data_IF_214168031254
#
_entry.id   IF_214168031254
#
_cell.length_a   1.000
_cell.length_b   1.000
_cell.length_c   1.000
_cell.angle_alpha   90.00
_cell.angle_beta   90.00
_cell.angle_gamma   90.00
#
_symmetry.space_group_name_H-M   'P 1'
#
loop_
_entity.id
_entity.type
_entity.pdbx_description
1 polymer ?
#
# COMPACT_ATOMS: atom_id res chain seq x y z
N UNK A 1 -5.91 23.99 6.87
CA UNK A 1 -7.35 23.49 5.78
C UNK A 1 -8.04 22.40 6.90
N UNK A 2 -7.84 22.52 8.04
CA UNK A 2 -8.39 20.94 9.04
C UNK A 2 -9.84 21.91 9.41
N UNK A 3 -10.55 22.89 8.89
CA UNK A 3 -11.87 22.75 9.53
C UNK A 3 -12.75 23.07 7.99
N UNK A 4 -12.25 23.17 6.69
CA UNK A 4 -13.20 23.36 5.88
C UNK A 4 -14.04 22.32 5.36
N UNK A 5 -13.08 21.19 5.17
CA UNK A 5 -13.78 20.36 4.44
C UNK A 5 -15.01 19.52 5.68
N UNK A 6 -14.96 19.62 7.02
CA UNK A 6 -16.34 18.88 7.40
C UNK A 6 -16.98 19.92 7.73
N UNK A 7 -17.10 21.57 7.49
CA UNK A 7 -17.45 22.90 7.29
C UNK A 7 -18.66 22.94 6.13
N UNK A 8 -17.89 22.39 5.14
CA UNK A 8 -17.97 21.65 3.62
C UNK A 8 -19.17 20.66 3.75
N UNK A 9 -19.08 19.94 4.75
CA UNK A 9 -19.83 18.53 3.94
C UNK A 9 -21.02 18.88 5.28
N UNK A 10 -21.11 19.75 6.17
CA UNK A 10 -22.11 20.00 7.27
C UNK A 10 -23.24 21.09 6.30
N UNK A 11 -22.32 21.82 5.82
CA UNK A 11 -23.13 22.91 5.19
C UNK A 11 -23.94 22.22 4.12
N UNK A 12 -22.99 21.23 2.70
CA UNK A 12 -23.70 21.03 1.72
C UNK A 12 -25.13 19.41 2.30
N UNK A 13 -24.61 18.84 3.57
CA UNK A 13 -25.69 17.88 3.98
C UNK A 13 -27.33 19.02 4.80
N UNK A 14 -27.11 19.99 5.09
CA UNK A 14 -27.59 20.78 5.98
C UNK A 14 -28.43 21.48 4.42
N UNK A 15 -27.89 21.86 3.29
CA UNK A 15 -28.51 22.91 2.33
C UNK A 15 -29.30 22.19 1.07
N UNK A 16 -28.72 20.43 0.93
CA UNK A 16 -29.03 19.98 -0.11
C UNK A 16 -29.86 18.44 0.56
N UNK A 17 -29.80 18.48 1.87
CA UNK A 17 -30.43 17.20 2.46
C UNK A 17 -29.85 15.64 1.64
N UNK A 18 -28.08 15.96 1.45
CA UNK A 18 -27.77 14.62 1.01
C UNK A 18 -26.85 14.40 2.08
N UNK A 19 -27.17 13.04 2.38
CA UNK A 19 -26.31 12.35 3.40
C UNK A 19 -24.63 12.61 3.21
N UNK A 20 -24.21 12.42 4.64
CA UNK A 20 -22.43 11.99 4.52
C UNK A 20 -21.90 11.36 3.92
N UNK A 21 -23.02 10.24 3.51
CA UNK A 21 -21.98 8.87 2.79
C UNK A 21 -22.49 9.24 1.23
N UNK A 22 -23.37 10.03 0.66
CA UNK A 22 -23.86 10.35 -0.72
C UNK A 22 -22.70 11.79 -0.84
N UNK A 23 -22.56 12.60 0.06
CA UNK A 23 -21.25 13.74 -0.45
C UNK A 23 -20.05 13.08 -0.54
N UNK A 24 -19.39 12.22 0.27
CA UNK A 24 -18.08 11.50 -0.11
C UNK A 24 -17.83 10.70 -1.58
N UNK A 25 -19.34 9.74 -1.31
CA UNK A 25 -19.37 9.31 -3.10
C UNK A 25 -19.08 10.43 -4.12
N UNK A 26 -20.03 11.32 -4.13
CA UNK A 26 -20.12 12.25 -5.13
C UNK A 26 -18.68 12.94 -4.87
N UNK A 27 -18.11 13.76 -3.80
CA UNK A 27 -16.73 14.79 -3.95
C UNK A 27 -15.96 13.31 -4.58
N UNK A 28 -15.63 12.12 -4.25
CA UNK A 28 -14.53 11.36 -4.94
C UNK A 28 -14.86 11.08 -6.33
N UNK A 29 -16.09 10.97 -6.63
CA UNK A 29 -16.15 11.14 -8.23
C UNK A 29 -15.89 12.10 -9.12
N UNK A 30 -16.13 13.53 -8.25
CA UNK A 30 -15.69 14.50 -9.19
C UNK A 30 -14.27 14.76 -9.33
N UNK A 31 -13.75 14.53 -7.97
CA UNK A 31 -12.27 14.58 -7.62
C UNK A 31 -11.12 13.65 -8.78
N UNK A 32 -11.79 12.66 -9.19
CA UNK A 32 -11.48 11.35 -9.80
C UNK A 32 -11.56 12.00 -10.79
N UNK A 33 -13.10 12.31 -11.41
CA UNK A 33 -13.27 13.34 -12.72
C UNK A 33 -11.99 14.35 -13.29
N UNK A 34 -11.86 15.29 -12.21
CA UNK A 34 -10.77 16.09 -12.84
C UNK A 34 -9.72 15.49 -12.81
N UNK A 35 -8.83 14.41 -12.12
CA UNK A 35 -7.66 13.95 -12.19
C UNK A 35 -7.63 13.14 -13.46
N UNK A 36 -8.89 12.43 -14.33
CA UNK A 36 -9.07 11.59 -15.23
C UNK A 36 -9.01 12.58 -16.45
N UNK A 37 -9.54 13.73 -16.31
CA UNK A 37 -9.51 14.40 -17.66
C UNK A 37 -8.40 15.05 -17.35
N UNK A 38 -7.46 15.37 -16.83
CA UNK A 38 -6.13 15.83 -16.72
C UNK A 38 -4.85 14.75 -17.11
N UNK A 39 -5.19 13.23 -17.05
CA UNK A 39 -4.31 12.36 -16.67
C UNK A 39 -4.86 10.56 -17.34
N UNK A 40 -5.55 11.01 -18.23
CA UNK A 40 -6.34 9.95 -18.51
C UNK A 40 -5.57 8.83 -18.63
N UNK A 41 -4.01 8.86 -19.68
CA UNK A 41 -3.23 8.18 -20.45
C UNK A 41 -2.42 7.63 -18.88
N UNK A 42 -1.94 8.63 -18.11
CA UNK A 42 -1.27 7.21 -17.33
C UNK A 42 -2.20 6.58 -16.38
N UNK A 43 -2.97 7.32 -15.97
CA UNK A 43 -4.23 6.04 -14.96
C UNK A 43 -4.45 5.28 -15.80
N UNK A 44 -4.78 4.92 -17.00
CA UNK A 44 -4.98 4.04 -17.83
C UNK A 44 -3.97 2.71 -17.91
N UNK A 45 -2.89 3.69 -17.92
CA UNK A 45 -1.32 2.67 -18.04
C UNK A 45 -1.04 1.89 -16.92
N UNK A 46 -1.43 2.27 -15.90
CA UNK A 46 -1.09 1.99 -14.59
C UNK A 46 -1.39 0.54 -13.84
N UNK A 47 -2.13 -0.21 -14.69
CA UNK A 47 -2.79 -1.65 -14.03
C UNK A 47 -4.26 -1.98 -15.45
N UNK A 48 -4.24 -3.33 -15.26
CA UNK A 48 -5.16 -4.06 -16.27
C UNK A 48 -6.58 -4.74 -15.43
N UNK A 49 -5.89 -4.50 -14.09
CA UNK A 49 -7.15 -4.79 -12.88
C UNK A 49 -7.46 -3.52 -12.11
N UNK A 50 -8.38 -3.25 -11.33
CA UNK A 50 -8.39 -2.47 -10.44
C UNK A 50 -7.55 -2.61 -9.11
N UNK A 51 -7.33 -3.99 -8.82
CA UNK A 51 -6.60 -4.37 -7.85
C UNK A 51 -4.83 -3.54 -8.15
N UNK A 52 -4.37 -3.98 -9.51
CA UNK A 52 -3.02 -3.10 -10.00
C UNK A 52 -3.01 -2.51 -9.48
N UNK A 53 -4.15 -1.44 -10.16
CA UNK A 53 -4.37 -0.07 -10.04
C UNK A 53 -3.81 0.79 -8.51
N UNK A 54 -4.57 0.14 -7.51
CA UNK A 54 -4.47 0.48 -6.40
C UNK A 54 -3.44 0.50 -5.89
N UNK A 55 -2.84 -0.93 -6.13
CA UNK A 55 -1.68 -1.34 -5.29
C UNK A 55 -0.29 -0.42 -6.76
N UNK A 56 -0.49 0.06 -7.28
CA UNK A 56 0.17 1.57 -8.35
C UNK A 56 -0.16 2.85 -7.45
N UNK A 57 -0.96 2.85 -6.75
CA UNK A 57 -1.03 4.32 -6.05
C UNK A 57 0.22 4.62 -5.30
N UNK A 58 0.94 4.39 -4.81
CA UNK A 58 2.13 4.89 -4.09
C UNK A 58 2.99 4.88 -4.99
N UNK A 59 3.28 4.37 -5.75
CA UNK A 59 4.37 4.90 -6.87
C UNK A 59 3.72 6.28 -7.82
N UNK A 60 2.71 5.98 -7.69
CA UNK A 60 2.00 7.77 -8.62
C UNK A 60 2.10 8.60 -7.58
N UNK A 61 1.26 8.65 -6.18
CA UNK A 61 2.01 9.14 -5.53
C UNK A 61 3.28 9.89 -4.54
N UNK A 62 4.22 9.11 -4.81
CA UNK A 62 5.50 8.88 -4.19
C UNK A 62 6.31 9.73 -5.36
N UNK A 63 6.13 9.60 -6.76
CA UNK A 63 6.80 9.91 -7.15
C UNK A 63 6.71 11.36 -7.76
N UNK A 64 5.80 12.22 -7.05
CA UNK A 64 5.40 13.46 -7.28
C UNK A 64 6.20 14.59 -6.17
N UNK A 65 6.84 13.77 -5.47
CA UNK A 65 7.93 13.93 -4.05
C UNK A 65 9.24 13.82 -4.65
N UNK A 66 9.84 13.34 -5.57
CA UNK A 66 11.21 12.99 -5.83
C UNK A 66 11.22 14.49 -7.01
N UNK A 67 11.38 15.43 -6.54
CA UNK A 67 12.20 16.62 -7.77
C UNK A 67 13.28 15.84 -8.33
N UNK A 68 13.26 15.72 -9.58
CA UNK A 68 14.68 15.31 -10.21
C UNK A 68 15.53 16.68 -10.20
N UNK A 69 15.97 16.97 -8.72
CA UNK A 69 17.16 18.02 -9.01
C UNK A 69 18.63 17.02 -9.71
N UNK A 70 18.85 17.17 -10.53
CA UNK A 70 19.98 17.88 -11.75
C UNK A 70 20.23 19.02 -11.50
N UNK A 71 20.88 19.36 -10.57
CA UNK A 71 21.38 20.79 -10.65
C UNK A 71 22.50 20.87 -9.71
N UNK A 72 23.71 21.29 -10.08
CA UNK A 72 25.10 21.46 -8.65
C UNK A 72 24.50 22.07 -7.75
N UNK A 73 25.16 22.06 -6.25
CA UNK A 73 26.10 22.81 -5.72
C UNK A 73 25.68 24.13 -5.14
N UNK A 74 25.61 24.80 -3.66
CA UNK A 74 25.59 26.16 -3.13
C UNK A 74 24.46 26.34 -3.02
N UNK A 75 23.59 25.85 -1.59
CA UNK A 75 22.38 26.53 -0.95
C UNK A 75 22.31 26.04 0.06
N UNK A 76 22.96 26.77 0.75
CA UNK A 76 22.27 25.79 2.59
C UNK A 76 20.31 26.42 2.72
N UNK A 77 19.71 25.51 1.98
CA UNK A 77 18.27 25.64 2.66
C UNK A 77 17.97 25.14 3.58
N UNK A 78 16.99 25.81 4.37
CA UNK A 78 16.57 24.53 5.47
C UNK A 78 16.32 23.38 5.97
N UNK A 79 16.45 23.02 6.85
CA UNK A 79 16.70 21.24 7.02
C UNK A 79 15.18 20.88 6.55
N UNK A 80 14.43 19.64 6.17
CA UNK A 80 13.49 19.29 6.20
C UNK A 80 12.83 18.44 7.46
N UNK A 81 12.83 19.02 8.23
CA UNK A 81 12.04 18.49 9.67
C UNK A 81 11.00 19.35 10.54
N UNK A 82 9.76 18.75 10.24
CA UNK A 82 8.55 19.07 11.03
C UNK A 82 6.93 19.43 10.84
N UNK A 83 7.04 19.82 9.64
CA UNK A 83 5.93 19.49 8.92
C UNK A 83 5.12 19.40 7.16
N UNK A 84 5.92 18.45 7.31
CA UNK A 84 5.57 17.11 5.80
C UNK A 84 4.35 16.67 6.40
N UNK A 85 3.06 16.84 6.03
CA UNK A 85 1.74 16.05 6.08
C UNK A 85 2.07 14.27 5.64
N UNK A 86 1.92 13.45 6.56
CA UNK A 86 1.87 12.44 5.97
C UNK A 86 1.71 11.86 4.89
N UNK A 87 1.97 11.60 4.02
CA UNK A 87 2.26 11.07 2.52
C UNK A 87 1.04 9.41 2.84
N UNK A 88 -0.27 9.59 2.13
CA UNK A 88 -1.04 8.19 2.25
C UNK A 88 -0.66 7.23 1.65
N UNK A 89 -0.53 5.96 1.83
CA UNK A 89 -0.05 4.83 1.53
C UNK A 89 -0.86 3.48 0.94
N UNK A 90 -1.09 2.65 -0.08
CA UNK A 90 -1.83 1.69 -0.40
C UNK A 90 -1.78 0.34 -0.15
N UNK A 91 -2.57 -0.48 0.33
CA UNK A 91 -2.67 -1.63 -0.02
C UNK A 91 -3.74 -2.73 -0.43
N UNK A 92 -3.82 -3.15 -1.48
CA UNK A 92 -4.72 -3.73 -1.96
C UNK A 92 -4.92 -5.17 -1.67
N UNK A 93 -5.69 -5.98 -1.52
CA UNK A 93 -5.49 -7.54 -1.53
C UNK A 93 -7.11 -8.20 -1.46
N UNK A 94 -6.96 -9.17 -1.65
CA UNK A 94 -8.15 -9.96 -1.89
C UNK A 94 -9.16 -10.14 -0.50
N UNK A 95 -10.50 -10.12 -0.42
CA UNK A 95 -10.99 -9.77 0.53
C UNK A 95 -11.78 -11.56 0.61
N UNK A 96 -11.40 -12.02 1.90
CA UNK A 96 -10.78 -13.42 2.25
C UNK A 96 -12.56 -13.19 2.28
N UNK A 97 -13.10 -14.45 2.18
CA UNK A 97 -14.67 -15.38 2.62
C UNK A 97 -15.10 -14.79 4.01
N UNK A 98 -16.00 -14.66 4.65
CA UNK A 98 -16.37 -14.35 5.91
C UNK A 98 -16.41 -16.06 6.55
N UNK A 99 -15.57 -16.12 7.23
CA UNK A 99 -15.37 -17.53 8.10
C UNK A 99 -16.00 -17.51 9.40
N UNK A 100 -17.31 -18.22 9.60
CA UNK A 100 -17.67 -17.66 10.82
C UNK A 100 -17.58 -18.62 11.59
N UNK A 101 -16.58 -19.71 11.15
CA UNK A 101 -16.04 -21.31 11.91
C UNK A 101 -15.45 -22.05 11.43
N UNK A 102 -14.11 -21.82 11.72
CA UNK A 102 -13.26 -22.71 11.35
C UNK A 102 -12.63 -24.09 10.40
N UNK A 103 -13.69 -23.92 9.21
CA UNK A 103 -13.46 -24.71 8.13
C UNK A 103 -13.57 -24.07 6.35
N UNK A 104 -12.77 -24.81 6.17
CA UNK A 104 -12.35 -23.80 4.94
C UNK A 104 -12.98 -23.96 4.16
N UNK A 105 -14.27 -23.97 3.89
CA UNK A 105 -15.31 -24.13 3.25
C UNK A 105 -15.10 -23.65 2.04
N UNK A 106 -14.73 -24.19 0.90
CA UNK A 106 -14.58 -23.20 -0.54
C UNK A 106 -15.46 -22.30 -0.85
N UNK A 107 -15.18 -20.88 -0.61
CA UNK A 107 -15.95 -20.16 -0.83
C UNK A 107 -16.07 -19.88 -2.54
N UNK A 108 -17.41 -20.32 -2.64
CA UNK A 108 -18.37 -19.87 -4.15
C UNK A 108 -17.73 -18.63 -4.62
N UNK A 109 -17.48 -18.92 -6.08
CA UNK A 109 -17.14 -17.38 -7.13
C UNK A 109 -18.01 -15.99 -6.65
N UNK A 110 -19.02 -15.89 -6.44
CA UNK A 110 -19.76 -14.67 -5.51
C UNK A 110 -19.77 -13.76 -4.13
N UNK A 111 -18.41 -14.73 -3.20
CA UNK A 111 -18.65 -13.32 -2.51
C UNK A 111 -16.96 -12.90 -2.41
N UNK A 112 -16.90 -12.25 -3.66
CA UNK A 112 -15.13 -12.45 -4.08
C UNK A 112 -15.54 -10.90 -4.24
N UNK A 113 -14.12 -10.38 -3.23
CA UNK A 113 -14.39 -8.80 -3.65
C UNK A 113 -12.42 -8.74 -3.37
N UNK A 114 -12.36 -7.39 -3.25
CA UNK A 114 -11.07 -6.28 -2.68
C UNK A 114 -11.15 -6.18 -1.49
N UNK A 115 -10.13 -5.98 -0.78
CA UNK A 115 -9.89 -5.34 0.89
C UNK A 115 -8.56 -4.21 0.43
N UNK A 116 -9.23 -2.56 0.63
CA UNK A 116 -7.99 -1.69 0.59
C UNK A 116 -7.70 -1.57 2.17
N UNK A 117 -6.51 -1.41 2.35
CA UNK A 117 -6.15 -0.64 3.31
C UNK A 117 -5.03 1.41 2.88
N UNK A 118 -5.75 2.07 3.41
CA UNK A 118 -5.22 3.29 3.54
C UNK A 118 -4.52 3.58 5.03
N UNK A 119 -3.43 3.52 4.59
CA UNK A 119 -2.41 3.78 6.16
C UNK A 119 -2.34 5.22 5.72
N UNK A 120 -2.07 6.08 7.24
CA UNK A 120 -2.33 7.80 7.19
C UNK A 120 -3.12 8.45 6.58
N UNK A 121 -4.30 7.81 6.22
CA UNK A 121 -5.26 9.10 5.66
C UNK A 121 -5.47 10.35 5.89
N UNK A 122 -5.12 11.36 4.74
CA UNK A 122 -5.41 12.96 5.46
C UNK A 122 -7.24 13.13 4.98
N UNK A 123 -7.40 14.23 5.74
CA UNK A 123 -8.69 14.46 5.75
C UNK A 123 -9.23 14.62 4.19
N UNK A 124 -8.45 15.11 3.44
CA UNK A 124 -9.24 14.86 2.36
C UNK A 124 -9.72 13.28 1.53
N UNK A 125 -8.02 12.47 1.76
CA UNK A 125 -8.36 10.80 1.17
C UNK A 125 -9.42 10.64 1.89
N UNK A 126 -9.29 10.81 3.46
CA UNK A 126 -10.76 9.74 4.09
C UNK A 126 -11.60 10.38 3.67
N UNK A 127 -12.14 11.07 2.86
CA UNK A 127 -13.51 11.92 2.38
C UNK A 127 -13.63 11.46 0.89
N UNK A 128 -12.14 11.51 0.31
CA UNK A 128 -12.41 11.42 -1.46
C UNK A 128 -12.88 9.59 -1.86
N UNK A 129 -11.79 9.41 -0.63
CA UNK A 129 -11.23 7.39 -1.56
C UNK A 129 -12.88 6.91 -1.62
N UNK A 130 -14.21 6.31 -1.05
CA UNK A 130 -15.15 5.97 -1.27
C UNK A 130 -15.62 6.55 -3.18
N UNK A 131 -15.68 7.58 -3.43
CA UNK A 131 -15.81 7.78 -4.40
C UNK A 131 -14.96 7.94 -5.24
N UNK A 132 -13.83 7.97 -5.36
CA UNK A 132 -12.42 8.00 -6.24
C UNK A 132 -12.67 6.51 -6.34
N UNK A 133 -12.55 4.92 -5.36
CA UNK A 133 -12.49 3.61 -5.79
C UNK A 133 -14.20 3.83 -6.50
N UNK A 134 -15.18 4.52 -6.53
CA UNK A 134 -16.33 3.81 -7.64
C UNK A 134 -15.98 3.98 -9.14
N UNK A 135 -15.29 5.67 -8.96
CA UNK A 135 -14.71 5.97 -10.07
C UNK A 135 -14.18 5.65 -10.96
N UNK A 136 -13.08 5.29 -10.34
CA UNK A 136 -11.59 4.52 -11.18
C UNK A 136 -12.46 3.04 -11.60
N UNK A 137 -13.38 2.21 -10.70
CA UNK A 137 -13.41 1.11 -11.08
C UNK A 137 -14.68 1.45 -12.31
N UNK A 138 -15.78 2.27 -12.49
CA UNK A 138 -16.29 2.60 -13.57
C UNK A 138 -15.42 2.60 -14.97
N UNK A 139 -14.83 4.27 -14.71
CA UNK A 139 -14.19 5.00 -15.72
C UNK A 139 -12.94 4.05 -16.41
N UNK A 140 -12.24 3.15 -15.81
CA UNK A 140 -11.26 2.59 -15.90
C UNK A 140 -11.60 1.19 -16.26
N UNK A 141 -12.28 0.16 -15.97
CA UNK A 141 -12.45 -0.82 -15.67
C UNK A 141 -13.66 -1.54 -16.35
N UNK A 142 -14.81 0.06 -16.30
CA UNK A 142 -16.44 -0.68 -16.61
C UNK A 142 -16.47 -1.61 -15.39
N UNK A 143 -15.97 -1.55 -14.52
CA UNK A 143 -17.12 -2.20 -13.33
C UNK A 143 -17.87 -1.20 -12.69
N UNK A 144 -19.22 -1.80 -12.19
CA UNK A 144 -19.90 -1.26 -10.96
C UNK A 144 -19.29 -2.00 -9.84
N UNK A 145 -19.33 -1.21 -9.23
CA UNK A 145 -18.72 -1.51 -6.97
C UNK A 145 -19.56 -1.03 -6.44
N UNK A 146 -19.87 -2.04 -5.32
CA UNK A 146 -19.89 -1.19 -4.03
C UNK A 146 -18.41 -0.72 -3.33
N UNK A 147 -18.86 -0.07 -2.47
CA UNK A 147 -17.45 0.31 -1.57
C UNK A 147 -18.03 0.63 0.02
N UNK A 148 -17.51 -0.36 0.54
CA UNK A 148 -18.18 0.13 2.06
C UNK A 148 -16.64 -0.23 3.01
N UNK A 149 -17.12 1.44 3.69
CA UNK A 149 -15.82 1.38 5.01
C UNK A 149 -16.30 0.34 5.85
N UNK A 150 -15.07 -0.92 6.35
CA UNK A 150 -15.35 -1.24 7.61
C UNK A 150 -14.53 -0.70 8.66
N UNK A 151 -15.78 -0.82 9.67
CA UNK A 151 -15.24 -0.56 11.12
C UNK A 151 -14.30 -1.80 11.93
N UNK A 152 -13.89 -1.02 13.05
CA UNK A 152 -13.17 -1.46 13.62
C UNK A 152 -13.23 -3.08 14.39
N UNK A 153 -14.34 -3.30 14.42
CA UNK A 153 -14.78 -4.91 15.16
C UNK A 153 -14.82 -5.39 13.72
N UNK A 154 -14.66 -5.19 12.47
CA UNK A 154 -15.10 -6.36 11.65
C UNK A 154 -12.82 -6.46 10.99
N UNK A 155 -12.48 -4.91 11.12
CA UNK A 155 -10.93 -5.48 10.74
C UNK A 155 -10.64 -6.11 11.77
N UNK A 156 -10.63 -6.09 13.17
CA UNK A 156 -10.16 -7.12 14.15
C UNK A 156 -10.72 -8.41 13.84
N UNK A 157 -11.84 -8.81 13.52
CA UNK A 157 -12.51 -10.15 12.89
C UNK A 157 -11.45 -10.67 12.06
N UNK A 158 -11.41 -9.91 10.90
CA UNK A 158 -10.70 -10.46 9.67
C UNK A 158 -8.98 -10.21 9.99
N UNK A 159 -8.56 -10.15 11.20
CA UNK A 159 -6.96 -9.73 11.17
C UNK A 159 -6.27 -8.34 9.97
N UNK A 160 -6.70 -7.16 9.58
CA UNK A 160 -6.54 -6.61 9.29
C UNK A 160 -5.33 -5.86 9.64
N UNK A 161 -3.99 -5.20 8.89
CA UNK A 161 -3.17 -4.75 9.11
C UNK A 161 -3.86 -3.30 10.22
N UNK A 162 -4.93 -3.13 10.36
CA UNK A 162 -5.61 -2.30 11.23
C UNK A 162 -5.36 -2.44 12.63
N UNK A 163 -4.11 -3.36 13.15
CA UNK A 163 -3.86 -3.14 14.26
C UNK A 163 -2.45 -2.94 14.80
N UNK A 164 -2.46 -2.07 15.55
CA UNK A 164 -1.52 -2.44 17.29
C UNK A 164 -2.07 -0.74 17.94
N UNK A 165 -3.11 -0.95 18.43
CA UNK A 165 -3.50 -0.32 19.61
C UNK A 165 -3.31 -0.50 20.71
N UNK A 166 -2.49 -1.73 21.34
CA UNK A 166 -2.65 -2.04 22.59
C UNK A 166 -2.27 -0.99 23.60
N UNK A 167 -3.15 -1.62 24.97
CA UNK A 167 -3.32 -0.53 25.80
C UNK A 167 -2.38 -0.19 26.44
N UNK A 168 -1.10 0.19 26.35
CA UNK A 168 -0.07 1.06 26.64
C UNK A 168 0.84 1.41 25.48
N UNK A 169 1.02 2.80 25.95
CA UNK A 169 1.40 4.03 25.64
C UNK A 169 2.44 3.94 24.32
N UNK A 170 2.78 3.68 23.24
CA UNK A 170 3.37 4.02 21.94
C UNK A 170 3.18 5.57 21.29
N UNK A 171 3.30 6.78 21.75
CA UNK A 171 2.94 7.90 20.48
C UNK A 171 3.33 7.67 19.52
N UNK A 172 2.62 6.86 18.11
CA UNK A 172 2.99 7.20 17.12
C UNK A 172 2.03 6.80 16.15
N UNK A 173 1.24 7.53 16.20
CA UNK A 173 0.01 7.78 14.25
C UNK A 173 0.28 6.85 13.31
N UNK A 174 -0.32 5.74 13.52
CA UNK A 174 -0.62 4.74 12.54
C UNK A 174 -2.11 4.78 12.12
N UNK A 175 -2.64 5.88 11.39
CA UNK A 175 -4.09 5.73 11.40
C UNK A 175 -4.15 5.11 10.55
N UNK A 176 -5.48 3.89 10.00
CA UNK A 176 -5.53 3.21 9.11
C UNK A 176 -6.97 2.90 8.78
N UNK A 177 -7.55 3.57 7.35
CA UNK A 177 -8.63 3.14 7.51
C UNK A 177 -8.92 1.84 6.11
N UNK A 178 -9.70 1.37 5.67
CA UNK A 178 -10.16 -0.24 5.47
C UNK A 178 -11.72 0.54 4.85
N UNK A 179 -11.53 -0.33 3.45
CA UNK A 179 -12.40 -0.63 2.52
C UNK A 179 -12.72 -1.49 1.92
N UNK A 180 -14.21 -2.12 2.11
CA UNK A 180 -14.33 -3.68 1.82
C UNK A 180 -14.60 -2.88 -0.04
N UNK A 181 -14.45 -3.23 -1.22
CA UNK A 181 -14.88 -3.26 -2.71
C UNK A 181 -15.28 -4.56 -3.57
N UNK A 182 -16.87 -4.52 -3.27
CA UNK A 182 -17.38 -5.48 -4.05
C UNK A 182 -18.05 -5.76 -5.53
N UNK A 183 -18.60 -6.38 -6.33
CA UNK A 183 -19.57 -5.85 -7.38
C UNK A 183 -20.51 -5.35 -6.94
N UNK A 184 -21.16 -4.38 -7.34
CA UNK A 184 -22.54 -4.21 -6.91
C UNK A 184 -23.54 -5.00 -7.20
N UNK A 185 -23.74 -5.89 -8.64
CA UNK A 185 -24.26 -6.77 -8.87
C UNK A 185 -24.26 -8.06 -8.61
N UNK A 186 -23.16 -8.41 -7.57
CA UNK A 186 -22.57 -9.70 -6.77
C UNK A 186 -22.00 -10.93 -7.77
N UNK A 187 -22.39 -10.49 -9.14
CA UNK A 187 -21.28 -11.10 -10.20
C UNK A 187 -19.85 -10.65 -10.14
N UNK A 188 -19.19 -11.52 -10.71
CA UNK A 188 -17.64 -11.54 -11.45
C UNK A 188 -17.38 -10.36 -12.09
N UNK A 189 -16.48 -9.20 -11.42
CA UNK A 189 -16.51 -7.87 -13.07
C UNK A 189 -14.90 -8.15 -12.98
N UNK A 190 -15.32 -8.33 -14.14
CA UNK A 190 -13.68 -8.77 -15.03
C UNK A 190 -13.08 -7.47 -14.71
N UNK A 191 -11.76 -7.59 -14.59
CA UNK A 191 -10.74 -6.33 -14.04
C UNK A 191 -10.55 -6.17 -12.72
N UNK A 192 -12.00 -6.62 -12.02
CA UNK A 192 -11.41 -6.45 -10.40
C UNK A 192 -10.18 -6.64 -9.91
N UNK A 193 -9.74 -8.01 -10.24
CA UNK A 193 -8.59 -9.05 -9.49
C UNK A 193 -7.44 -9.39 -10.29
N UNK A 194 -6.55 -9.21 -10.12
CA UNK A 194 -5.54 -9.89 -10.70
C UNK A 194 -5.55 -11.24 -10.28
N UNK A 195 -5.28 -12.17 -11.66
CA UNK A 195 -5.24 -13.59 -11.79
C UNK A 195 -3.63 -14.00 -10.71
N UNK A 196 -3.69 -14.36 -9.81
CA UNK A 196 -2.56 -14.98 -9.49
C UNK A 196 -1.96 -15.86 -9.81
N UNK A 197 -1.00 -16.52 -9.97
CA UNK A 197 -1.05 -18.43 -10.69
C UNK A 197 -0.95 -18.78 -8.85
N UNK A 198 -1.33 -20.21 -8.65
CA UNK A 198 -0.97 -20.89 -7.61
C UNK A 198 0.54 -20.41 -7.73
N UNK A 199 1.16 -20.01 -6.31
CA UNK A 199 2.38 -20.11 -5.94
C UNK A 199 2.42 -21.10 -5.47
N UNK A 200 3.95 -21.91 -5.85
CA UNK A 200 4.37 -23.27 -5.42
C UNK A 200 4.42 -23.42 -4.63
N UNK A 201 4.51 -24.30 -3.03
CA UNK A 201 4.66 -24.55 -1.95
C UNK A 201 5.96 -25.75 -1.92
N UNK A 202 6.51 -26.14 -2.80
CA UNK A 202 7.20 -27.41 -3.13
C UNK A 202 8.67 -26.74 -3.73
N UNK A 203 9.59 -26.81 -3.08
CA UNK A 203 10.65 -26.18 -3.54
C UNK A 203 11.05 -27.23 -4.54
N UNK A 204 11.09 -28.85 -4.64
CA UNK A 204 10.88 -29.04 -5.81
C UNK A 204 10.44 -29.14 -7.01
N UNK A 205 9.46 -28.21 -7.41
CA UNK A 205 8.67 -28.12 -8.84
C UNK A 205 9.13 -26.43 -8.86
N UNK A 206 10.16 -25.71 -8.47
CA UNK A 206 11.26 -24.88 -8.77
C UNK A 206 11.52 -25.26 -10.37
N UNK A 207 10.99 -24.48 -11.24
CA UNK A 207 11.92 -24.88 -12.32
C UNK A 207 13.15 -24.00 -12.76
N UNK A 208 13.72 -23.43 -11.92
CA UNK A 208 15.02 -22.66 -11.27
C UNK A 208 15.53 -23.24 -10.12
N UNK A 209 16.55 -23.57 -9.81
CA UNK A 209 17.58 -23.94 -8.89
C UNK A 209 18.21 -22.43 -7.99
N UNK A 210 18.40 -22.79 -6.98
CA UNK A 210 18.31 -21.41 -5.82
C UNK A 210 19.88 -20.98 -6.77
N UNK A 211 20.63 -21.45 -7.07
CA UNK A 211 22.36 -21.04 -7.44
C UNK A 211 22.18 -20.80 -8.56
N UNK A 212 21.50 -20.87 -9.64
CA UNK A 212 21.06 -19.94 -10.66
C UNK A 212 20.26 -18.78 -9.95
N UNK A 213 19.19 -18.54 -9.62
CA UNK A 213 18.83 -17.25 -9.00
C UNK A 213 19.40 -16.20 -8.76
N UNK A 214 20.63 -16.82 -7.59
CA UNK A 214 21.36 -15.94 -7.36
C UNK A 214 22.14 -15.28 -8.25
N UNK A 215 22.60 -16.01 -9.02
CA UNK A 215 23.42 -15.33 -10.29
C UNK A 215 22.56 -14.41 -11.37
N UNK A 216 21.43 -14.98 -11.19
CA UNK A 216 20.66 -14.15 -12.34
C UNK A 216 20.13 -12.50 -11.54
N UNK A 217 19.94 -13.13 -10.30
CA UNK A 217 19.46 -11.90 -9.38
C UNK A 217 20.50 -11.18 -8.66
N UNK A 218 21.37 -10.45 -8.98
CA UNK A 218 22.40 -10.23 -8.29
C UNK A 218 22.43 -9.53 -6.83
N UNK A 219 21.13 -8.46 -7.37
CA UNK A 219 20.68 -7.39 -6.04
C UNK A 219 19.61 -7.99 -5.52
N UNK A 220 19.57 -8.93 -4.48
CA UNK A 220 17.71 -9.53 -3.84
C UNK A 220 18.81 -9.91 -2.50
N UNK A 221 17.92 -9.91 -1.53
CA UNK A 221 17.65 -10.66 -0.02
C UNK A 221 16.61 -11.00 0.24
N UNK A 222 16.40 -12.14 1.15
CA UNK A 222 15.17 -13.09 1.54
C UNK A 222 15.43 -12.79 2.71
N UNK A 223 14.55 -12.32 3.50
CA UNK A 223 14.63 -12.19 4.74
C UNK A 223 13.65 -13.05 5.82
N UNK A 224 13.58 -13.50 6.78
CA UNK A 224 12.40 -14.16 8.12
C UNK A 224 11.65 -13.28 8.04
N UNK A 225 10.66 -13.62 9.43
CA UNK A 225 9.71 -12.73 10.05
C UNK A 225 10.48 -11.68 11.12
N UNK A 226 11.83 -12.35 11.11
CA UNK A 226 12.44 -12.06 12.31
C UNK A 226 13.64 -10.94 11.70
N UNK A 227 13.74 -10.58 10.48
CA UNK A 227 14.33 -9.78 9.26
C UNK A 227 16.06 -10.33 9.60
N UNK A 228 15.92 -11.81 9.57
CA UNK A 228 17.24 -12.21 9.23
C UNK A 228 17.89 -12.63 8.34
N UNK A 229 18.99 -12.66 7.07
CA UNK A 229 18.96 -12.73 6.03
C UNK A 229 18.93 -14.35 5.97
N UNK A 230 18.16 -14.97 5.30
CA UNK A 230 18.06 -16.21 4.98
C UNK A 230 18.79 -16.69 3.40
N UNK A 231 18.78 -15.38 2.47
CA UNK A 231 19.47 -15.80 1.43
C UNK A 231 20.08 -14.49 0.42
N UNK A 232 21.07 -13.92 -0.16
CA UNK A 232 21.30 -13.31 -0.83
C UNK A 232 21.30 -13.49 -2.41
N UNK A 233 21.56 -12.35 -3.17
CA UNK A 233 22.31 -12.47 -4.80
C UNK A 233 23.70 -12.23 -4.46
N UNK A 234 24.39 -13.02 -5.08
CA UNK A 234 25.48 -12.80 -5.39
C UNK A 234 26.87 -11.90 -5.33
N UNK A 235 26.02 -11.04 -6.11
CA UNK A 235 26.03 -9.01 -6.38
C UNK A 235 25.97 -8.96 -4.14
N UNK A 236 25.28 -9.23 -3.93
CA UNK A 236 24.65 -8.61 -2.31
C UNK A 236 25.76 -9.40 -1.58
N UNK A 237 26.21 -10.14 -1.44
CA UNK A 237 26.92 -11.24 -0.78
C UNK A 237 28.43 -11.21 -1.22
N UNK A 238 28.67 -10.73 -2.14
CA UNK A 238 30.42 -9.94 -2.74
C UNK A 238 30.54 -8.58 -2.08
N UNK A 239 29.42 -7.74 -1.64
CA UNK A 239 29.33 -6.68 -1.14
C UNK A 239 29.70 -6.81 0.14
N UNK A 240 28.82 -7.23 0.99
CA UNK A 240 28.53 -8.04 2.41
C UNK A 240 29.50 -8.58 3.26
N UNK A 241 30.86 -8.85 2.55
CA UNK A 241 32.24 -9.90 2.36
C UNK A 241 32.21 -10.67 4.02
N UNK A 242 31.78 -9.87 5.32
CA UNK A 242 32.25 -10.31 6.62
C UNK A 242 30.90 -10.74 7.30
N UNK A 243 29.45 -10.47 6.68
CA UNK A 243 28.34 -10.83 6.75
C UNK A 243 27.89 -12.23 7.31
N UNK A 244 27.60 -12.65 8.72
CA UNK A 244 27.28 -13.97 8.87
C UNK A 244 25.79 -14.67 8.22
N UNK A 245 25.71 -15.77 7.96
CA UNK A 245 24.73 -16.58 7.43
C UNK A 245 23.71 -16.37 8.75
N UNK A 246 22.18 -15.98 8.48
CA UNK A 246 21.43 -15.07 9.28
C UNK A 246 21.85 -14.25 10.14
N UNK A 247 22.86 -13.43 9.61
CA UNK A 247 22.74 -11.60 10.24
C UNK A 247 21.30 -10.96 10.37
N UNK A 248 21.30 -9.97 10.89
CA UNK A 248 20.04 -9.42 11.19
C UNK A 248 20.41 -8.35 10.11
N UNK A 249 19.19 -7.85 9.31
CA UNK A 249 19.26 -6.59 8.39
C UNK A 249 19.92 -5.42 8.54
N UNK A 250 19.51 -5.35 9.98
CA UNK A 250 19.84 -4.10 10.92
C UNK A 250 21.34 -3.54 10.83
N UNK A 251 22.26 -4.66 10.66
CA UNK A 251 23.78 -5.18 10.82
C UNK A 251 24.25 -4.90 9.55
N UNK A 252 23.34 -5.46 8.58
CA UNK A 252 24.21 -5.18 6.90
C UNK A 252 23.65 -4.18 6.43
N UNK A 253 22.34 -3.74 6.48
CA UNK A 253 21.41 -1.95 5.63
C UNK A 253 20.88 -1.70 6.71
N UNK A 254 20.55 -0.51 5.49
CA UNK A 254 19.78 1.00 6.54
C UNK A 254 18.81 1.08 5.45
N UNK A 255 17.31 1.44 6.17
CA UNK A 255 16.33 1.73 4.99
C UNK A 255 16.73 3.87 4.80
N UNK A 256 17.04 3.90 3.96
CA UNK A 256 16.69 5.60 3.49
C UNK A 256 15.62 5.99 2.82
N UNK A 257 14.57 5.20 2.18
CA UNK A 257 13.41 5.42 2.01
C UNK A 257 11.90 4.52 2.06
N UNK A 258 11.19 4.35 1.94
CA UNK A 258 10.45 6.01 3.18
C UNK A 258 11.03 6.45 4.88
N UNK A 259 11.52 7.48 4.49
CA UNK A 259 12.07 7.81 6.05
C UNK A 259 11.22 6.94 7.18
N UNK A 260 10.05 7.12 7.17
CA UNK A 260 9.09 6.05 8.43
C UNK A 260 10.01 5.09 8.86
N UNK A 261 10.44 4.55 7.42
CA UNK A 261 10.95 2.46 7.67
C UNK A 261 12.22 2.90 8.43
N UNK A 262 12.89 3.87 8.93
CA UNK A 262 14.26 3.98 9.30
C UNK A 262 14.32 2.65 10.15
N UNK A 263 13.75 2.35 11.30
CA UNK A 263 13.51 1.43 12.12
C UNK A 263 13.04 0.09 11.43
N UNK A 264 12.54 -0.20 10.45
CA UNK A 264 12.55 -1.09 9.65
C UNK A 264 12.18 -2.64 10.64
N UNK A 265 10.36 -2.77 10.44
CA UNK A 265 9.83 -4.04 11.28
C UNK A 265 9.64 -4.00 10.09
N UNK A 266 8.88 -5.95 10.04
CA UNK A 266 8.61 -6.80 9.20
C UNK A 266 6.73 -6.30 9.24
N UNK A 267 6.34 -6.29 10.22
CA UNK A 267 4.83 -5.79 10.09
C UNK A 267 5.04 -4.23 9.53
N UNK A 268 5.79 -3.36 9.22
CA UNK A 268 6.07 -2.09 8.78
C UNK A 268 6.43 -2.17 7.12
N UNK A 269 7.51 -3.71 6.67
CA UNK A 269 6.92 -3.68 5.59
C UNK A 269 5.76 -4.82 4.71
N UNK A 270 5.51 -5.44 5.51
CA UNK A 270 3.53 -5.79 5.53
C UNK A 270 3.05 -4.82 4.74
N UNK A 271 3.05 -3.93 5.58
CA UNK A 271 2.35 -2.60 5.45
C UNK A 271 2.20 -1.44 4.22
N UNK A 272 3.49 -1.70 3.97
CA UNK A 272 4.31 -0.51 2.34
C UNK A 272 4.50 -1.93 1.67
N UNK A 273 4.25 -2.37 1.04
CA UNK A 273 4.43 -3.94 0.08
C UNK A 273 4.43 -3.39 -0.95
N UNK A 274 3.89 -2.26 -1.34
CA UNK A 274 3.60 -1.39 -2.53
C UNK A 274 4.65 -0.15 -2.54
N UNK A 275 5.16 0.41 -1.48
CA UNK A 275 5.92 1.26 -1.51
C UNK A 275 7.66 0.82 -1.47
N UNK A 276 8.05 1.68 -2.68
CA UNK A 276 9.62 1.36 -3.24
C UNK A 276 10.42 1.75 -1.90
N UNK A 277 11.08 0.64 -1.72
CA UNK A 277 12.16 1.18 -0.35
C UNK A 277 13.65 0.92 -1.34
N UNK A 278 13.98 1.91 -0.98
CA UNK A 278 15.69 2.08 -1.07
C UNK A 278 16.71 2.08 0.14
N UNK A 279 17.15 1.03 0.31
CA UNK A 279 18.57 0.49 1.11
C UNK A 279 19.53 0.37 0.94
N UNK A 280 20.42 0.92 1.70
CA UNK A 280 21.84 1.25 1.54
C UNK A 280 22.80 -0.27 2.12
N UNK A 281 23.86 -0.62 2.15
CA UNK A 281 24.57 -1.53 2.91
C UNK A 281 25.54 -0.52 4.00
N UNK A 282 25.02 -1.21 4.82
CA UNK A 282 26.49 -0.86 6.11
C UNK A 282 27.83 -0.67 5.61
N UNK A 283 28.59 0.08 4.80
CA UNK A 283 29.87 -0.25 5.25
C UNK A 283 30.83 0.19 6.38
N UNK A 284 31.70 -0.62 6.49
CA UNK A 284 33.00 -0.86 7.93
C UNK A 284 34.04 0.35 7.98
N UNK A 285 33.52 1.59 6.89
CA UNK A 285 34.13 2.63 7.75
C UNK A 285 33.96 4.15 6.58
N UNK A 286 32.58 4.63 7.06
CA UNK A 286 32.34 5.70 6.44
C UNK A 286 31.32 6.79 7.30
N UNK A 287 31.06 6.18 8.46
CA UNK A 287 30.96 7.06 9.90
C UNK A 287 31.79 7.01 10.59
N UNK A 288 32.95 7.32 10.63
CA UNK A 288 33.87 7.41 11.99
C UNK A 288 34.25 9.29 11.55
#
# INVERSE_FOLDING_TARGET
QEGLLPTLQSLASFLTGVSSEGFQEKFGEELFGICFEENERILRAVGTTLQDFLNSLDALLGQGHVRPDGGSTTSEGPSPASDATPVPYFCCTELAPHDPGGAAAAAGPSDSGLLLHCFQPNAVVSVALPGLLRASSARLYGADVSVERLERAECERRRCFCRDGGAGGSTGDDRVAAFAIRSADGRPTRGLRSCRPAVSRSPGDLRVDLATFCKVFLFHVMLDRGLRLLQTGDGVRRLLRDAQPGALFHDCFRVLSPPAMRGCSFAGVLRRLNTPFVVRTRGDGADA
#
